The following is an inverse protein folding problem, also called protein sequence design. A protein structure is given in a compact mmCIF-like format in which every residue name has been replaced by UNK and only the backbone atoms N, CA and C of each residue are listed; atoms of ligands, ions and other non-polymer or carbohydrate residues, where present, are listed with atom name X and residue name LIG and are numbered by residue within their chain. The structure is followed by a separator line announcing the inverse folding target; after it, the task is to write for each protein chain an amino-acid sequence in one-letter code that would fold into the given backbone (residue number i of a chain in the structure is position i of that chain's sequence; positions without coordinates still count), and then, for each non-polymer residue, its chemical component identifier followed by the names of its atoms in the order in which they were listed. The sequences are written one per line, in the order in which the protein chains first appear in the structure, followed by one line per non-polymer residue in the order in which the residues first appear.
data_IF_845137180173
#
_entry.id   IF_845137180173
#
_cell.length_a   1.000
_cell.length_b   1.000
_cell.length_c   1.000
_cell.angle_alpha   90.00
_cell.angle_beta   90.00
_cell.angle_gamma   90.00
#
_symmetry.space_group_name_H-M   'P 1'
#
loop_
_entity.id
_entity.type
_entity.pdbx_description
1 polymer ?
#
# COMPACT_ATOMS: atom_id res chain seq x y z
N UNK A 1 20.79 13.34 13.32
CA UNK A 1 20.40 12.54 12.57
C UNK A 1 18.80 12.27 12.71
N UNK A 2 18.04 12.94 12.01
CA UNK A 2 16.59 12.42 11.82
C UNK A 2 16.00 11.25 11.31
N UNK A 3 15.21 10.77 11.71
CA UNK A 3 14.45 10.15 11.76
C UNK A 3 13.57 9.89 10.42
N UNK A 4 13.66 9.07 9.37
CA UNK A 4 12.53 8.80 8.36
C UNK A 4 11.90 8.18 8.23
N UNK A 5 10.61 8.56 8.60
CA UNK A 5 9.41 7.88 8.61
C UNK A 5 8.69 7.63 6.87
N UNK A 6 8.42 6.63 6.69
CA UNK A 6 7.83 6.09 5.20
C UNK A 6 6.76 5.08 5.55
N UNK A 7 6.06 5.63 5.00
CA UNK A 7 4.86 4.00 4.70
C UNK A 7 4.93 3.55 3.33
N UNK A 8 5.00 2.10 3.48
CA UNK A 8 5.19 0.89 3.04
C UNK A 8 3.96 0.34 2.30
N UNK A 9 3.41 0.22 1.23
CA UNK A 9 2.18 -0.28 0.90
C UNK A 9 2.32 -1.64 -0.34
N UNK A 10 2.26 -2.83 1.35
CA UNK A 10 2.85 -3.87 0.72
C UNK A 10 1.77 -4.83 0.38
N UNK A 11 1.42 -5.47 -0.50
CA UNK A 11 0.62 -6.89 -0.51
C UNK A 11 0.03 -7.81 0.36
N UNK A 12 -0.98 -7.66 0.93
CA UNK A 12 -1.84 -8.21 2.00
C UNK A 12 -1.76 -9.82 1.54
N UNK A 13 -1.44 -10.51 0.52
CA UNK A 13 -1.93 -11.71 -0.04
C UNK A 13 -0.49 -12.11 -0.54
N UNK A 14 0.71 -11.18 -0.95
CA UNK A 14 1.61 -12.44 -1.10
C UNK A 14 3.47 -11.78 -0.16
N UNK A 15 2.54 -10.39 0.41
CA UNK A 15 3.75 -9.51 1.27
C UNK A 15 4.52 -9.10 0.21
N UNK A 16 4.31 -9.00 -0.77
CA UNK A 16 5.39 -8.08 -1.69
C UNK A 16 5.42 -7.04 -1.28
N UNK A 17 6.27 -5.97 -1.35
CA UNK A 17 6.49 -4.25 -1.41
C UNK A 17 5.48 -3.87 -2.82
N UNK A 18 4.64 -2.98 -2.36
CA UNK A 18 4.35 -2.30 -3.86
C UNK A 18 4.85 -1.53 -4.30
N UNK A 19 5.04 -0.37 -3.35
CA UNK A 19 5.22 1.22 -3.18
C UNK A 19 6.02 1.59 -2.27
N UNK A 20 6.98 2.53 -2.15
CA UNK A 20 7.15 3.45 -0.55
C UNK A 20 6.91 4.75 -0.76
N UNK A 21 6.45 5.29 0.28
CA UNK A 21 6.17 6.61 0.36
C UNK A 21 6.89 7.19 1.27
N UNK A 22 7.95 8.36 1.28
CA UNK A 22 8.82 8.01 2.00
C UNK A 22 8.68 9.80 2.47
N UNK A 23 8.13 10.37 2.27
CA UNK A 23 7.83 12.21 2.64
C UNK A 23 6.55 12.05 3.43
N UNK A 24 5.93 11.57 2.51
CA UNK A 24 4.25 11.76 3.02
C UNK A 24 3.43 10.46 3.21
N UNK A 25 2.20 10.56 3.50
CA UNK A 25 1.12 9.18 3.77
C UNK A 25 0.63 9.18 2.88
N UNK A 26 0.47 8.32 2.05
CA UNK A 26 -0.18 8.27 0.70
C UNK A 26 -2.34 8.11 0.72
N UNK A 27 -2.56 8.69 0.36
CA UNK A 27 -4.03 8.67 0.39
C UNK A 27 -4.65 7.39 -0.63
N UNK A 28 -5.88 7.15 -0.22
CA UNK A 28 -6.38 6.11 -0.55
C UNK A 28 -6.66 6.57 -1.95
N UNK A 29 -6.46 7.03 -2.73
CA UNK A 29 -6.60 7.45 -4.09
C UNK A 29 -5.53 7.17 -4.66
N UNK A 30 -4.58 7.55 -4.36
CA UNK A 30 -3.26 7.31 -4.66
C UNK A 30 -2.92 5.78 -4.47
N UNK A 31 -3.02 4.73 -3.09
CA UNK A 31 -2.69 3.58 -3.17
C UNK A 31 -3.43 3.07 -3.77
N UNK A 32 -4.96 3.41 -4.44
CA UNK A 32 -5.32 2.86 -5.65
C UNK A 32 -5.35 2.70 -7.06
N UNK A 33 -3.84 3.92 -7.25
CA UNK A 33 -3.26 3.79 -8.50
C UNK A 33 -2.10 2.61 -8.51
N UNK A 34 -1.50 2.83 -7.94
CA UNK A 34 -0.19 2.04 -7.62
C UNK A 34 -0.12 0.33 -6.86
N UNK A 35 -1.72 0.51 -6.28
CA UNK A 35 -1.95 -0.98 -5.76
C UNK A 35 -2.55 -1.46 -7.04
N UNK A 36 -3.40 -3.13 -7.05
CA UNK A 36 -4.25 -3.44 -7.88
C UNK A 36 -5.51 -3.33 -7.21
N UNK A 37 -5.71 -3.67 -5.50
CA UNK A 37 -6.94 -3.57 -5.25
C UNK A 37 -6.45 -2.35 -3.67
N UNK A 38 -7.53 -2.12 -2.94
CA UNK A 38 -7.34 -1.81 -1.87
C UNK A 38 -9.00 -1.62 -1.51
N UNK A 39 -8.24 -1.93 0.06
CA UNK A 39 -9.88 -2.61 0.73
C UNK A 39 -9.63 -1.86 2.71
N UNK A 40 -10.48 -1.42 3.02
CA UNK A 40 -10.64 -0.54 4.23
C UNK A 40 -11.38 -2.01 5.28
N UNK A 41 -10.73 -2.82 6.63
CA UNK A 41 -11.08 -3.44 7.50
C UNK A 41 -10.96 -3.25 8.23
N UNK A 42 -12.08 -3.01 9.52
CA UNK A 42 -11.84 -2.56 11.12
C UNK A 42 -10.78 -1.43 10.72
N UNK A 43 -10.86 -0.35 10.49
CA UNK A 43 -10.04 1.44 9.50
C UNK A 43 -8.55 0.63 9.94
N UNK A 44 -8.52 -0.59 8.99
CA UNK A 44 -6.96 -0.74 8.06
C UNK A 44 -7.09 -0.83 6.97
N UNK A 45 -6.07 -0.14 6.45
CA UNK A 45 -6.37 0.26 4.96
C UNK A 45 -5.25 -1.36 4.54
N UNK A 46 -6.04 -2.53 3.50
CA UNK A 46 -5.40 -3.13 3.12
C UNK A 46 -4.96 -3.17 1.41
N UNK A 47 -3.72 -3.53 1.20
CA UNK A 47 -3.34 -3.27 -0.62
C UNK A 47 -3.30 -4.83 -0.87
N UNK A 48 -3.31 -4.90 -2.33
CA UNK A 48 -3.40 -6.11 -2.82
C UNK A 48 -2.89 -5.56 -4.25
N UNK A 49 -1.59 -6.16 -4.62
CA UNK A 49 -1.27 -6.17 -5.63
C UNK A 49 -1.38 -6.80 -6.96
N UNK A 50 -0.95 -6.02 -8.09
CA UNK A 50 -1.86 -6.16 -9.51
C UNK A 50 -1.64 -7.31 -9.78
N UNK A 51 -0.89 -7.86 -9.59
CA UNK A 51 -0.51 -9.30 -9.98
C UNK A 51 -1.76 -10.52 -8.84
N UNK A 52 -2.03 -10.14 -7.92
CA UNK A 52 -2.87 -11.15 -7.03
C UNK A 52 -4.10 -10.61 -6.72
N UNK A 53 -4.55 -9.03 -7.49
CA UNK A 53 -5.93 -8.66 -7.89
C UNK A 53 -6.42 -9.52 -9.65
N UNK A 54 -5.48 -9.69 -10.55
CA UNK A 54 -6.03 -10.53 -11.41
C UNK A 54 -6.56 -12.12 -11.33
N UNK A 55 -6.00 -12.27 -10.14
CA UNK A 55 -7.17 -13.95 -9.19
C UNK A 55 -7.78 -13.93 -9.47
#
# INVERSE_FOLDING_TARGET
MSITRWYEACCDNCGAVINHYIHYKPTIKELKKDCGRVVIRNGKVITICDECNKK
#
